data_IF_993813904992
#
_entry.id   IF_993813904992
#
_cell.length_a   1.000
_cell.length_b   1.000
_cell.length_c   1.000
_cell.angle_alpha   90.00
_cell.angle_beta   90.00
_cell.angle_gamma   90.00
#
_symmetry.space_group_name_H-M   'P 1'
#
loop_
_entity.id
_entity.type
_entity.pdbx_description
1 polymer ?
#
# COMPACT_ATOMS: atom_id res chain seq x y z
N UNK A 1 -3.98 -45.06 -36.71
CA UNK A 1 -4.78 -44.79 -35.85
C UNK A 1 -3.61 -43.74 -34.56
N UNK A 2 -3.73 -42.35 -34.84
CA UNK A 2 -2.92 -41.78 -33.65
C UNK A 2 -3.52 -40.57 -33.76
N UNK A 3 -3.86 -40.31 -31.95
CA UNK A 3 -5.09 -39.20 -31.41
C UNK A 3 -4.24 -37.75 -31.87
N UNK A 4 -5.72 -36.77 -32.33
CA UNK A 4 -5.37 -35.36 -31.95
C UNK A 4 -5.66 -34.84 -30.15
N UNK A 5 -4.73 -34.15 -30.07
CA UNK A 5 -4.83 -33.46 -29.08
C UNK A 5 -5.46 -31.81 -29.24
N UNK A 6 -6.38 -31.76 -28.62
CA UNK A 6 -7.03 -30.19 -28.59
C UNK A 6 -6.37 -29.22 -27.46
N UNK A 7 -5.70 -28.32 -27.74
CA UNK A 7 -5.31 -27.37 -26.91
C UNK A 7 -6.60 -26.81 -26.08
N UNK A 8 -7.15 -26.55 -24.99
CA UNK A 8 -7.95 -25.92 -24.12
C UNK A 8 -7.52 -24.29 -24.01
N UNK A 9 -8.44 -23.29 -24.34
CA UNK A 9 -7.99 -21.76 -23.92
C UNK A 9 -8.98 -21.64 -22.33
N UNK A 10 -7.72 -21.18 -21.13
CA UNK A 10 -8.38 -20.74 -20.02
C UNK A 10 -8.59 -19.97 -20.10
N UNK A 11 -10.00 -19.04 -19.65
CA UNK A 11 -10.42 -18.00 -19.31
C UNK A 11 -10.04 -17.44 -18.02
N UNK A 12 -9.55 -16.52 -17.40
CA UNK A 12 -9.22 -16.26 -15.75
C UNK A 12 -10.69 -14.94 -15.67
N UNK A 13 -11.54 -15.56 -15.25
CA UNK A 13 -12.56 -14.98 -14.56
C UNK A 13 -12.55 -14.40 -13.17
N UNK A 14 -12.89 -13.17 -13.25
CA UNK A 14 -12.66 -12.24 -12.07
C UNK A 14 -13.94 -12.15 -11.30
N UNK A 15 -14.26 -12.67 -10.29
CA UNK A 15 -15.94 -12.86 -9.89
C UNK A 15 -15.77 -11.48 -8.56
N UNK A 16 -16.59 -10.40 -8.79
CA UNK A 16 -16.82 -9.74 -8.27
C UNK A 16 -18.17 -9.82 -6.98
N UNK A 17 -17.34 -9.76 -5.47
CA UNK A 17 -18.43 -10.53 -4.73
C UNK A 17 -19.22 -8.91 -4.20
N UNK A 18 -20.74 -9.22 -4.68
CA UNK A 18 -21.50 -7.93 -3.98
C UNK A 18 -22.07 -8.34 -2.60
N UNK A 19 -21.34 -7.60 -1.55
CA UNK A 19 -22.07 -7.95 -0.24
C UNK A 19 -23.17 -7.41 0.20
N UNK A 20 -24.60 -7.45 0.32
CA UNK A 20 -25.48 -7.00 0.61
C UNK A 20 -25.41 -6.23 2.29
N UNK A 21 -25.40 -4.74 2.33
CA UNK A 21 -25.05 -4.10 3.44
C UNK A 21 -26.70 -4.36 4.32
N UNK A 22 -26.35 -4.77 6.16
CA UNK A 22 -26.88 -4.59 6.90
C UNK A 22 -26.02 -3.59 7.62
N UNK A 23 -26.29 -2.23 7.97
CA UNK A 23 -26.04 -1.50 8.98
C UNK A 23 -26.52 -1.56 10.15
N UNK A 24 -25.31 -1.89 11.09
CA UNK A 24 -25.54 -1.42 12.82
C UNK A 24 -24.84 -0.38 12.91
N UNK A 25 -25.17 0.41 13.46
CA UNK A 25 -24.45 1.84 14.11
C UNK A 25 -23.98 1.02 15.53
N UNK A 26 -22.45 1.38 15.48
CA UNK A 26 -22.40 1.04 17.05
C UNK A 26 -21.04 2.40 16.96
N UNK A 27 -21.85 2.90 18.52
CA UNK A 27 -21.02 4.41 19.42
C UNK A 27 -19.95 4.31 19.44
N UNK A 28 -18.86 4.91 18.93
CA UNK A 28 -17.18 4.36 19.93
C UNK A 28 -17.34 5.46 20.94
N UNK A 29 -16.67 4.65 22.14
CA UNK A 29 -16.48 5.63 23.41
C UNK A 29 -15.40 6.13 22.91
N UNK A 30 -14.95 7.52 23.91
CA UNK A 30 -14.05 8.38 23.52
C UNK A 30 -12.54 8.14 23.98
N UNK A 31 -11.37 8.67 23.35
CA UNK A 31 -10.07 8.74 23.58
C UNK A 31 -9.96 9.11 25.15
N UNK A 32 -8.49 8.46 25.09
CA UNK A 32 -7.81 8.39 26.21
C UNK A 32 -6.01 8.68 25.62
N UNK A 33 -6.03 9.94 25.63
CA UNK A 33 -4.43 10.34 25.05
C UNK A 33 -2.90 9.97 25.81
N UNK A 34 -2.56 9.19 25.32
CA UNK A 34 -0.96 8.73 25.67
C UNK A 34 0.14 9.44 25.11
N UNK A 35 0.83 10.09 25.48
CA UNK A 35 2.35 10.71 25.29
C UNK A 35 3.07 9.85 24.35
N UNK A 36 3.60 10.70 22.70
CA UNK A 36 4.25 9.89 22.25
C UNK A 36 5.84 10.66 22.62
N UNK A 37 6.53 9.75 22.95
CA UNK A 37 8.60 9.90 23.30
C UNK A 37 8.90 9.66 21.52
N UNK A 38 9.14 10.77 21.32
CA UNK A 38 9.96 11.23 20.18
C UNK A 38 11.39 10.99 20.54
N UNK A 39 11.95 9.88 19.53
CA UNK A 39 13.41 9.85 19.33
C UNK A 39 13.69 9.73 18.08
N UNK A 40 13.76 10.62 17.13
CA UNK A 40 15.73 10.87 16.76
C UNK A 40 15.44 11.94 15.64
N UNK A 41 16.31 12.47 15.71
CA UNK A 41 16.64 13.31 14.38
C UNK A 41 17.66 12.91 13.29
N UNK A 42 17.67 12.42 12.64
CA UNK A 42 18.57 12.24 11.40
C UNK A 42 18.57 12.87 10.21
N UNK A 43 19.63 13.62 9.96
CA UNK A 43 19.79 14.57 8.82
C UNK A 43 19.66 14.35 7.52
N UNK A 44 19.01 14.83 6.74
CA UNK A 44 18.73 14.39 5.06
C UNK A 44 20.05 14.66 4.37
N UNK A 45 20.56 13.88 3.72
CA UNK A 45 21.60 14.10 2.23
C UNK A 45 20.91 14.46 1.42
N UNK A 46 21.06 15.85 1.49
CA UNK A 46 21.29 16.83 0.06
C UNK A 46 21.98 15.69 -1.07
N UNK A 47 21.08 15.54 -2.51
CA UNK A 47 21.43 14.84 -3.51
C UNK A 47 20.19 14.26 -4.02
N UNK A 48 19.04 14.80 -4.20
CA UNK A 48 18.23 14.00 -5.29
C UNK A 48 17.59 15.80 -5.63
N UNK A 49 17.94 16.25 -6.85
CA UNK A 49 17.21 17.09 -7.64
C UNK A 49 16.21 16.33 -8.34
N UNK A 50 15.13 16.45 -7.23
CA UNK A 50 13.75 16.20 -7.38
C UNK A 50 13.40 17.92 -7.97
N UNK A 51 13.11 17.54 -9.30
CA UNK A 51 12.68 18.60 -10.51
C UNK A 51 11.29 19.13 -9.47
N UNK A 52 11.29 20.10 -8.90
CA UNK A 52 10.27 20.77 -8.55
C UNK A 52 9.05 20.63 -9.57
N UNK A 53 8.29 20.07 -9.61
CA UNK A 53 6.97 19.67 -10.20
C UNK A 53 5.82 19.79 -9.39
N UNK A 54 6.41 20.94 -8.74
CA UNK A 54 5.21 22.31 -8.03
C UNK A 54 4.62 23.19 -8.69
N UNK A 55 4.46 23.21 -10.10
CA UNK A 55 3.74 23.96 -10.59
C UNK A 55 2.25 23.15 -11.88
N UNK A 56 1.70 22.55 -11.48
CA UNK A 56 0.27 22.09 -11.76
C UNK A 56 -0.25 21.68 -10.32
N UNK A 57 -1.12 22.60 -9.80
CA UNK A 57 -2.12 22.38 -8.89
C UNK A 57 -3.92 21.58 -9.43
N UNK A 58 -3.43 20.42 -10.34
CA UNK A 58 -4.49 19.86 -11.09
C UNK A 58 -3.89 18.64 -11.26
N UNK A 59 -4.83 17.40 -10.93
CA UNK A 59 -4.47 16.08 -11.34
C UNK A 59 -4.87 16.14 -12.81
N UNK A 60 -3.80 15.54 -13.97
CA UNK A 60 -4.15 15.46 -15.45
C UNK A 60 -4.39 14.64 -15.65
N UNK A 61 -5.16 13.85 -16.65
CA UNK A 61 -5.43 12.97 -17.32
C UNK A 61 -4.28 12.07 -18.09
N UNK A 62 -3.69 11.47 -17.91
CA UNK A 62 -2.23 10.81 -18.68
C UNK A 62 -2.54 10.83 -20.44
N UNK A 63 -4.04 11.04 -20.90
CA UNK A 63 -4.41 11.29 -22.08
C UNK A 63 -4.23 12.56 -22.63
N UNK A 64 -4.70 13.49 -21.98
CA UNK A 64 -4.33 14.92 -21.90
C UNK A 64 -3.30 14.84 -22.14
N UNK A 65 -2.33 14.72 -21.10
CA UNK A 65 -1.00 15.00 -21.43
C UNK A 65 -0.38 14.75 -22.26
N UNK A 66 -0.47 13.26 -22.76
CA UNK A 66 -0.47 12.58 -23.95
C UNK A 66 -0.10 13.79 -25.39
N UNK A 67 -1.78 14.03 -25.36
CA UNK A 67 -2.33 14.32 -26.25
C UNK A 67 -1.60 15.91 -26.32
N UNK A 68 -1.19 16.74 -25.52
CA UNK A 68 -0.72 18.22 -25.62
C UNK A 68 0.49 17.87 -26.04
N UNK A 69 1.56 16.72 -25.22
CA UNK A 69 2.66 16.75 -26.08
C UNK A 69 2.95 15.87 -27.37
N UNK A 70 1.81 15.18 -27.41
CA UNK A 70 2.16 15.10 -29.30
C UNK A 70 1.41 16.14 -30.09
N UNK A 71 0.54 16.99 -29.83
CA UNK A 71 0.25 18.30 -30.21
C UNK A 71 2.03 19.03 -30.62
N UNK A 72 2.26 19.04 -29.42
CA UNK A 72 3.65 19.89 -29.08
C UNK A 72 4.90 19.40 -30.67
N UNK A 73 4.57 18.04 -30.57
CA UNK A 73 5.41 17.49 -31.66
C UNK A 73 5.32 17.55 -32.88
N UNK A 74 4.31 18.28 -33.38
CA UNK A 74 3.94 18.21 -34.44
C UNK A 74 4.59 19.60 -35.36
N UNK A 75 5.03 19.05 -35.97
CA UNK A 75 6.08 20.38 -37.29
C UNK A 75 4.76 21.46 -38.12
N UNK A 76 4.36 21.96 -36.90
CA UNK A 76 3.21 23.16 -37.56
C UNK A 76 3.71 24.01 -38.72
N UNK A 77 4.92 24.33 -38.96
CA UNK A 77 5.72 25.02 -39.90
C UNK A 77 5.43 24.32 -40.73
N UNK A 78 5.83 22.99 -41.07
CA UNK A 78 5.45 22.87 -42.39
C UNK A 78 4.08 22.43 -42.67
N UNK A 79 2.64 22.41 -41.67
CA UNK A 79 1.76 22.20 -41.84
C UNK A 79 1.10 20.68 -41.09
N UNK A 80 1.78 20.18 -40.95
CA UNK A 80 1.48 19.06 -39.91
C UNK A 80 0.95 19.22 -38.71
N UNK A 81 -0.25 18.58 -38.40
CA UNK A 81 -0.76 18.86 -37.34
C UNK A 81 -1.39 17.17 -36.71
N UNK A 82 -1.45 18.10 -35.07
CA UNK A 82 -1.79 16.01 -34.60
C UNK A 82 -3.52 15.46 -35.28
N UNK A 83 -3.44 14.15 -35.52
CA UNK A 83 -4.87 13.61 -35.80
C UNK A 83 -5.16 13.05 -34.89
N UNK A 84 -4.70 11.62 -34.27
CA UNK A 84 -5.28 10.85 -33.42
C UNK A 84 -3.83 9.83 -32.55
N UNK A 85 -3.93 9.37 -31.88
CA UNK A 85 -2.40 8.48 -30.94
C UNK A 85 -3.59 7.09 -30.69
N UNK A 86 -2.45 5.90 -30.82
CA UNK A 86 -3.11 4.93 -30.31
C UNK A 86 -2.39 4.23 -29.27
N UNK A 87 -2.79 4.18 -28.09
CA UNK A 87 -2.02 3.31 -27.22
C UNK A 87 -2.12 1.14 -26.99
N UNK A 88 -1.34 0.99 -27.73
CA UNK A 88 -1.61 -0.74 -28.03
C UNK A 88 -0.58 -1.09 -26.91
N UNK A 89 -0.03 -0.61 -25.78
CA UNK A 89 0.42 -1.21 -24.78
C UNK A 89 0.24 -0.62 -23.23
N UNK A 90 0.04 -0.74 -22.36
CA UNK A 90 0.44 0.00 -21.16
C UNK A 90 1.27 -0.97 -20.16
N UNK A 91 2.08 -0.51 -19.63
CA UNK A 91 2.60 -1.38 -18.20
C UNK A 91 2.53 -0.14 -16.81
N UNK A 92 2.23 -0.62 -15.98
CA UNK A 92 1.99 0.10 -14.95
C UNK A 92 2.78 -0.48 -13.60
N UNK A 93 4.11 0.12 -13.41
CA UNK A 93 5.01 -0.45 -12.17
C UNK A 93 5.30 0.23 -10.87
N UNK A 94 5.37 -0.38 -10.21
CA UNK A 94 5.45 0.87 -8.87
C UNK A 94 6.46 -0.02 -7.84
N UNK A 95 7.67 1.10 -6.86
CA UNK A 95 8.52 0.55 -6.12
C UNK A 95 8.54 1.36 -4.99
N UNK A 96 8.59 0.96 -3.68
CA UNK A 96 8.85 1.80 -2.65
C UNK A 96 10.04 2.55 -2.56
N UNK A 97 9.78 4.01 -1.98
CA UNK A 97 11.11 5.08 -1.95
C UNK A 97 11.58 4.76 -0.44
N UNK A 98 12.67 3.77 -0.63
CA UNK A 98 13.08 3.20 0.69
C UNK A 98 13.25 4.76 2.03
N UNK A 99 14.06 5.46 1.22
CA UNK A 99 14.54 6.26 1.91
C UNK A 99 13.10 7.24 2.89
N UNK A 100 12.33 7.22 2.19
CA UNK A 100 10.57 7.70 2.81
C UNK A 100 10.07 6.91 4.06
N UNK A 101 10.35 5.89 3.83
CA UNK A 101 9.14 4.47 4.59
C UNK A 101 9.64 5.29 6.67
N UNK A 102 8.71 5.12 7.46
CA UNK A 102 9.00 5.57 8.22
C UNK A 102 8.25 4.53 9.30
N UNK A 103 8.28 4.14 9.83
CA UNK A 103 7.85 2.53 11.09
C UNK A 103 7.86 3.08 12.66
N UNK A 104 6.52 3.34 13.13
CA UNK A 104 6.06 3.08 14.15
C UNK A 104 5.83 1.88 14.73
N UNK A 105 6.17 2.07 15.98
CA UNK A 105 5.61 0.74 16.92
C UNK A 105 5.34 0.92 18.01
N UNK A 106 3.96 0.87 18.53
CA UNK A 106 2.74 0.98 19.74
C UNK A 106 2.92 -0.18 20.39
N UNK A 107 2.87 -0.42 21.70
CA UNK A 107 2.59 -1.55 22.17
C UNK A 107 1.22 -1.44 23.66
N UNK A 108 0.91 -1.95 23.72
CA UNK A 108 -0.96 -1.39 24.23
C UNK A 108 -1.31 -2.86 24.98
N UNK A 109 -1.10 -2.50 26.01
CA UNK A 109 -2.11 -3.52 27.21
C UNK A 109 -3.64 -3.87 26.88
N UNK A 110 -3.83 -5.26 26.23
CA UNK A 110 -5.16 -5.29 26.04
C UNK A 110 -6.04 -6.40 26.91
N UNK A 111 -4.61 -6.96 28.00
CA UNK A 111 -5.44 -7.76 29.15
C UNK A 111 -4.55 -8.07 29.86
N UNK A 112 -5.44 -8.32 31.18
CA UNK A 112 -4.28 -8.04 32.56
C UNK A 112 -5.34 -9.20 33.66
N UNK A 113 -4.34 -10.28 34.17
CA UNK A 113 -4.46 -10.67 35.31
C UNK A 113 -3.86 -10.38 36.81
N UNK A 114 -4.41 -10.72 37.62
CA UNK A 114 -3.12 -10.49 39.12
C UNK A 114 -3.53 -11.95 39.97
N UNK A 115 -2.50 -12.16 40.28
CA UNK A 115 -2.47 -13.61 41.10
C UNK A 115 -2.05 -13.39 42.42
N UNK A 116 -2.33 -13.84 43.88
CA UNK A 116 -1.76 -13.88 45.12
C UNK A 116 -1.93 -15.07 46.06
N UNK A 117 -0.57 -15.65 46.19
CA UNK A 117 -0.54 -16.68 46.95
C UNK A 117 -0.17 -16.21 48.59
N UNK A 118 -1.15 -16.62 49.30
CA UNK A 118 -0.70 -16.06 50.50
C UNK A 118 -0.86 -17.09 51.20
N UNK A 119 -0.74 -18.40 50.57
CA UNK A 119 -0.54 -19.72 51.49
C UNK A 119 0.67 -19.76 51.44
N UNK A 120 1.58 -21.09 52.25
CA UNK A 120 3.33 -21.50 52.33
C UNK A 120 3.18 -22.85 51.77
N UNK A 121 2.82 -22.67 50.61
CA UNK A 121 3.41 -23.68 49.57
C UNK A 121 3.19 -22.58 48.11
N UNK A 122 3.66 -23.63 46.98
CA UNK A 122 3.13 -22.94 45.46
C UNK A 122 1.88 -23.40 45.22
N UNK A 123 1.05 -22.44 44.41
CA UNK A 123 -0.14 -22.04 43.76
C UNK A 123 -0.14 -22.36 42.41
N UNK A 124 -0.84 -23.34 41.65
CA UNK A 124 -0.84 -22.71 40.30
C UNK A 124 -2.50 -22.19 39.94
N UNK A 125 -2.43 -21.03 39.75
CA UNK A 125 -3.74 -20.36 38.82
C UNK A 125 -3.88 -20.10 37.17
N UNK A 126 -5.14 -19.93 37.16
CA UNK A 126 -5.32 -20.16 35.54
C UNK A 126 -5.87 -18.31 35.12
N UNK A 127 -5.56 -18.53 33.92
CA UNK A 127 -5.84 -17.02 33.84
C UNK A 127 -6.99 -16.95 33.40
N UNK A 128 -7.44 -15.47 32.89
CA UNK A 128 -8.82 -15.65 32.26
C UNK A 128 -8.36 -16.03 30.64
N UNK A 129 -9.31 -16.08 30.49
CA UNK A 129 -9.07 -16.71 28.51
C UNK A 129 -9.74 -14.85 28.65
N UNK A 130 -9.05 -14.49 27.20
CA UNK A 130 -9.40 -12.81 26.64
C UNK A 130 -9.37 -13.07 24.58
N UNK A 131 -10.50 -12.15 24.50
CA UNK A 131 -10.52 -11.61 22.93
C UNK A 131 -10.12 -10.20 23.15
N UNK A 132 -9.97 -10.02 21.61
CA UNK A 132 -9.69 -8.58 21.07
C UNK A 132 -10.12 -7.94 20.12
N UNK A 133 -10.72 -7.19 19.79
CA UNK A 133 -11.03 -7.17 18.69
C UNK A 133 -10.45 -6.21 18.23
N UNK A 134 -9.45 -5.16 16.60
CA UNK A 134 -8.56 -4.45 16.64
C UNK A 134 -8.95 -4.15 14.81
N UNK A 135 -8.68 -2.79 14.48
CA UNK A 135 -9.12 -2.35 12.78
C UNK A 135 -7.32 -2.46 12.21
N UNK A 136 -7.18 -3.04 11.82
CA UNK A 136 -6.15 -2.42 10.41
C UNK A 136 -6.86 -1.57 9.38
N UNK A 137 -6.10 -1.01 8.93
CA UNK A 137 -6.51 -0.05 7.86
C UNK A 137 -4.84 0.42 7.22
N UNK A 138 -5.01 0.13 5.85
CA UNK A 138 -4.23 0.81 4.32
C UNK A 138 -4.92 1.72 3.44
N UNK A 139 -4.47 2.87 4.02
CA UNK A 139 -4.86 4.40 3.20
C UNK A 139 -3.96 4.34 1.96
N UNK A 140 -4.04 4.69 1.09
CA UNK A 140 -3.25 5.06 -0.53
C UNK A 140 -3.89 6.20 -0.98
N UNK A 141 -2.85 6.99 -1.59
CA UNK A 141 -2.89 8.36 -2.27
C UNK A 141 -2.63 8.50 -3.63
N UNK A 142 -3.13 8.69 -4.93
CA UNK A 142 -2.39 8.83 -5.57
C UNK A 142 -2.02 10.28 -5.83
N UNK A 143 -0.73 10.26 -5.93
CA UNK A 143 0.04 12.01 -5.59
C UNK A 143 0.83 12.20 -7.22
N UNK A 144 0.63 11.42 -7.86
CA UNK A 144 1.51 11.65 -9.10
C UNK A 144 1.58 12.84 -9.82
N UNK A 145 0.31 13.76 -9.21
CA UNK A 145 0.12 14.80 -10.52
C UNK A 145 -1.07 14.16 -11.71
N UNK A 146 -1.10 12.74 -11.61
CA UNK A 146 -1.87 12.29 -13.07
C UNK A 146 -2.59 11.24 -12.48
N UNK A 147 -4.08 11.09 -13.68
CA UNK A 147 -4.83 10.17 -12.94
C UNK A 147 -4.72 9.47 -14.41
N UNK A 148 -4.98 7.81 -14.78
CA UNK A 148 -4.96 6.86 -15.95
C UNK A 148 -6.28 6.96 -16.35
N UNK A 149 -6.64 7.69 -17.30
CA UNK A 149 -7.95 8.26 -17.93
C UNK A 149 -8.21 7.47 -19.10
N UNK A 150 -7.46 6.29 -19.44
CA UNK A 150 -7.77 5.63 -21.01
C UNK A 150 -9.18 4.49 -21.07
N UNK A 151 -10.18 5.18 -19.98
CA UNK A 151 -11.16 4.22 -19.45
C UNK A 151 -11.00 2.78 -18.98
N UNK A 152 -9.73 2.97 -18.41
CA UNK A 152 -9.36 1.70 -17.83
C UNK A 152 -9.28 2.32 -16.31
N UNK A 153 -10.19 1.02 -15.29
CA UNK A 153 -9.90 0.99 -13.98
C UNK A 153 -8.54 0.28 -13.41
N UNK A 154 -7.25 1.18 -13.27
CA UNK A 154 -6.13 1.31 -13.62
C UNK A 154 -5.85 0.68 -11.67
N UNK A 155 -5.56 -0.23 -11.47
CA UNK A 155 -5.22 -0.46 -9.86
C UNK A 155 -3.13 -0.94 -9.82
N UNK A 156 -2.58 -0.83 -8.67
CA UNK A 156 -1.03 -1.09 -8.71
C UNK A 156 -0.71 -1.15 -7.46
N UNK A 157 -0.38 -2.34 -7.33
CA UNK A 157 -0.54 -3.17 -6.35
C UNK A 157 1.33 -3.05 -6.27
N UNK A 158 2.03 -2.52 -5.20
CA UNK A 158 3.46 -2.20 -4.56
C UNK A 158 3.97 -3.05 -3.15
N UNK A 159 4.81 -3.83 -3.56
CA UNK A 159 5.06 -4.99 -2.15
C UNK A 159 6.41 -3.46 -1.46
N UNK A 160 6.14 -3.52 -0.49
CA UNK A 160 7.16 -3.10 0.44
C UNK A 160 7.51 -4.40 1.59
N UNK A 161 8.68 -3.55 2.10
CA UNK A 161 9.31 -4.51 3.32
C UNK A 161 10.23 -3.51 4.02
N UNK A 162 10.04 -3.93 5.45
CA UNK A 162 10.69 -3.05 6.39
C UNK A 162 11.76 -4.23 6.58
N UNK A 163 12.44 -3.44 8.13
CA UNK A 163 13.63 -5.23 8.64
C UNK A 163 12.67 -5.87 9.19
N UNK A 164 11.22 -5.41 9.65
CA UNK A 164 10.30 -6.44 10.47
C UNK A 164 9.10 -7.69 9.89
N UNK A 165 8.83 -6.22 8.78
CA UNK A 165 7.86 -7.15 7.84
C UNK A 165 7.78 -6.43 6.11
N UNK A 166 7.07 -7.68 5.60
CA UNK A 166 6.48 -7.28 4.14
C UNK A 166 4.87 -6.97 3.98
N UNK A 167 4.16 -6.28 3.40
CA UNK A 167 3.75 -5.72 3.42
C UNK A 167 3.07 -5.25 1.71
N UNK A 168 1.73 -5.09 1.33
CA UNK A 168 1.56 -4.76 -0.27
C UNK A 168 0.50 -3.65 0.16
N UNK A 169 1.16 -2.37 -0.76
CA UNK A 169 -0.22 -1.41 -1.19
C UNK A 169 -1.27 -1.31 -2.65
N UNK A 170 -2.24 -0.77 -2.30
CA UNK A 170 -2.96 -0.87 -3.58
C UNK A 170 -3.29 0.15 -3.79
N UNK A 171 -2.33 0.72 -5.16
CA UNK A 171 -2.83 2.64 -5.70
C UNK A 171 -4.19 2.21 -6.58
N UNK A 172 -5.09 3.00 -6.27
CA UNK A 172 -5.84 3.38 -7.28
C UNK A 172 -5.79 4.46 -8.17
N UNK A 173 -5.32 4.46 -9.27
CA UNK A 173 -4.92 4.79 -10.68
C UNK A 173 -5.87 6.21 -11.65
N UNK A 174 -6.93 6.05 -11.49
CA UNK A 174 -8.57 6.42 -11.94
C UNK A 174 -8.24 7.45 -11.06
N UNK A 175 -8.02 7.90 -9.81
CA UNK A 175 -8.09 8.86 -9.31
C UNK A 175 -7.27 9.92 -8.23
N UNK A 176 -7.31 10.70 -7.88
CA UNK A 176 -6.36 11.35 -6.92
C UNK A 176 -6.80 10.96 -5.48
N UNK A 177 -8.35 10.58 -5.01
CA UNK A 177 -8.73 10.91 -3.73
C UNK A 177 -8.09 9.55 -2.97
N UNK A 178 -8.02 9.40 -1.64
CA UNK A 178 -7.57 8.84 -0.68
C UNK A 178 -8.48 7.83 -0.80
N UNK A 179 -7.86 6.12 -1.47
CA UNK A 179 -8.35 4.97 -0.96
C UNK A 179 -7.72 4.25 0.68
N UNK A 180 -8.97 4.34 1.47
CA UNK A 180 -9.05 3.37 2.61
C UNK A 180 -9.49 2.17 2.64
N UNK A 181 -8.66 1.07 2.67
CA UNK A 181 -8.98 -0.28 3.13
C UNK A 181 -9.02 -0.66 4.54
N UNK A 182 -10.08 -0.86 5.16
CA UNK A 182 -10.34 -1.48 7.07
C UNK A 182 -10.34 -2.77 6.99
N UNK A 183 -9.67 -3.27 7.78
CA UNK A 183 -9.88 -4.67 7.91
C UNK A 183 -10.31 -5.27 9.42
N UNK A 184 -11.18 -5.44 10.41
CA UNK A 184 -11.29 -5.60 11.46
C UNK A 184 -11.00 -7.00 11.91
N UNK A 185 -10.27 -7.51 13.15
CA UNK A 185 -10.06 -9.03 13.07
C UNK A 185 -9.79 -8.49 14.49
N UNK A 186 -10.27 -10.07 15.26
CA UNK A 186 -10.55 -10.75 16.19
C UNK A 186 -9.32 -12.01 16.45
N UNK A 187 -8.70 -11.82 17.81
CA UNK A 187 -8.16 -12.56 18.50
C UNK A 187 -8.25 -13.35 19.36
N UNK A 188 -8.00 -14.65 19.85
CA UNK A 188 -8.51 -15.19 21.25
C UNK A 188 -6.99 -15.58 21.86
N UNK A 189 -6.87 -15.51 22.68
CA UNK A 189 -6.16 -16.31 23.80
C UNK A 189 -6.78 -16.79 24.82
N UNK A 190 -6.58 -17.90 24.66
CA UNK A 190 -7.01 -19.11 25.96
C UNK A 190 -6.14 -18.73 27.80
N UNK A 191 -7.11 -19.50 27.96
CA UNK A 191 -6.80 -19.29 29.47
C UNK A 191 -5.13 -20.69 29.59
N UNK A 192 -4.06 -19.55 30.26
CA UNK A 192 -2.66 -20.13 30.63
C UNK A 192 -2.93 -20.64 32.20
N UNK A 193 -2.09 -21.57 32.45
CA UNK A 193 -1.63 -21.77 34.15
C UNK A 193 -0.37 -21.08 34.39
N UNK A 194 -0.65 -20.86 35.51
CA UNK A 194 0.57 -19.60 35.89
C UNK A 194 0.79 -20.28 37.42
N UNK A 195 2.11 -20.90 37.81
CA UNK A 195 2.45 -21.14 39.30
C UNK A 195 2.78 -19.98 40.05
N UNK A 196 2.38 -19.65 41.37
CA UNK A 196 2.68 -18.30 41.93
C UNK A 196 3.32 -19.46 43.31
N UNK A 197 4.58 -18.83 43.21
CA UNK A 197 5.28 -19.24 44.28
C UNK A 197 4.68 -18.48 46.17
N UNK A 198 5.01 -19.15 46.99
CA UNK A 198 4.26 -18.99 48.66
C UNK A 198 4.72 -17.87 48.69
N UNK A 199 3.69 -16.69 49.41
CA UNK A 199 4.20 -15.60 49.52
C UNK A 199 3.95 -14.39 48.55
N UNK A 200 3.77 -14.92 47.40
CA UNK A 200 3.79 -13.95 45.96
C UNK A 200 2.71 -13.12 45.19
N UNK A 201 2.95 -12.17 45.05
CA UNK A 201 1.73 -11.65 44.00
C UNK A 201 2.45 -11.22 42.53
N UNK A 202 2.10 -11.99 41.75
CA UNK A 202 2.08 -11.86 40.14
C UNK A 202 1.29 -11.46 39.34
N UNK A 203 1.68 -10.43 38.40
CA UNK A 203 0.86 -9.73 37.55
C UNK A 203 1.05 -10.27 35.87
N UNK A 204 0.37 -11.09 35.25
CA UNK A 204 0.37 -11.12 33.69
C UNK A 204 -0.76 -9.76 32.92
N UNK A 205 0.11 -9.13 32.28
CA UNK A 205 0.25 -8.39 31.44
C UNK A 205 0.01 -8.84 29.65
N UNK A 206 -1.17 -9.13 29.03
CA UNK A 206 -1.34 -9.61 27.88
C UNK A 206 -1.07 -8.25 27.04
N UNK A 207 0.60 -7.81 26.50
CA UNK A 207 0.56 -6.79 25.55
C UNK A 207 0.61 -6.88 24.16
N UNK A 208 -0.68 -6.33 23.64
CA UNK A 208 -0.38 -6.65 21.49
C UNK A 208 0.33 -5.48 20.83
N UNK A 209 1.20 -5.47 20.16
CA UNK A 209 2.17 -4.76 19.19
C UNK A 209 1.50 -4.00 18.15
N UNK A 210 0.84 -2.46 17.99
CA UNK A 210 0.62 -2.45 17.03
C UNK A 210 1.59 -1.61 16.31
N UNK A 211 1.33 -1.86 14.22
CA UNK A 211 2.57 -0.85 13.95
C UNK A 211 1.81 -0.27 13.19
N UNK A 212 2.54 0.61 12.62
CA UNK A 212 2.18 2.22 11.65
C UNK A 212 3.42 2.35 11.05
N UNK A 213 3.01 1.47 9.17
CA UNK A 213 4.15 1.96 8.44
C UNK A 213 3.70 3.06 7.37
N UNK A 214 3.93 4.47 7.23
CA UNK A 214 4.13 5.35 6.17
C UNK A 214 5.19 5.51 5.24
N UNK A 215 4.87 5.85 4.14
CA UNK A 215 5.96 6.56 3.49
C UNK A 215 5.48 6.51 1.92
N UNK A 216 5.57 6.61 0.79
CA UNK A 216 5.95 6.95 -0.41
C UNK A 216 6.56 5.82 -1.33
N UNK A 217 5.36 5.71 -2.61
CA UNK A 217 6.07 4.72 -3.69
C UNK A 217 6.49 5.74 -5.13
N UNK A 218 7.36 5.32 -5.67
CA UNK A 218 7.39 5.66 -7.52
C UNK A 218 6.00 5.34 -7.83
N UNK A 219 5.46 5.43 -8.30
CA UNK A 219 4.64 5.12 -9.76
C UNK A 219 5.28 5.61 -11.10
N UNK A 220 5.31 4.47 -11.83
CA UNK A 220 5.48 4.61 -13.28
C UNK A 220 4.13 3.93 -13.84
N UNK A 221 3.62 4.72 -15.17
CA UNK A 221 3.46 3.77 -16.49
C UNK A 221 4.03 4.35 -17.43
N UNK A 222 4.13 3.04 -18.37
CA UNK A 222 4.61 2.75 -19.71
C UNK A 222 3.73 3.02 -20.71
N UNK A 223 3.67 3.79 -21.45
CA UNK A 223 2.57 3.82 -22.55
C UNK A 223 3.70 3.43 -23.92
N UNK A 224 3.11 2.37 -24.72
CA UNK A 224 3.66 2.24 -25.76
C UNK A 224 2.56 2.21 -26.94
N UNK A 225 2.58 3.09 -28.00
CA UNK A 225 1.95 3.16 -29.48
C UNK A 225 2.35 4.18 -30.31
N UNK A 226 1.84 4.29 -31.43
CA UNK A 226 2.07 5.07 -32.08
C UNK A 226 0.98 6.54 -32.29
N UNK A 227 1.50 7.65 -32.85
CA UNK A 227 0.51 8.75 -33.57
C UNK A 227 0.41 9.01 -35.13
N UNK A 228 -0.31 9.26 -35.44
CA UNK A 228 -0.48 9.28 -36.51
C UNK A 228 -1.13 11.36 -36.61
N UNK A 229 0.09 11.46 -37.39
CA UNK A 229 -0.62 12.74 -37.87
C UNK A 229 -1.09 13.29 -39.12
N UNK A 230 -1.41 14.47 -39.12
CA UNK A 230 -2.12 14.41 -40.68
C UNK A 230 -1.46 15.91 -41.49
N UNK A 231 -1.73 15.72 -41.96
CA UNK A 231 -1.06 17.06 -43.58
C UNK A 231 -2.23 17.41 -44.71
N UNK A 232 -2.80 18.57 -44.45
CA UNK A 232 -3.70 18.38 -45.50
C UNK A 232 -4.48 18.09 -45.42
N UNK A 233 -5.57 17.62 -44.19
CA UNK A 233 -6.37 16.49 -43.75
C UNK A 233 -5.91 15.37 -44.12
N UNK A 234 -4.86 14.97 -44.73
CA UNK A 234 -4.80 13.45 -44.96
C UNK A 234 -3.69 12.86 -44.10
N UNK A 235 -4.23 11.71 -43.35
CA UNK A 235 -3.29 10.96 -42.06
C UNK A 235 -1.86 10.53 -42.78
N UNK A 236 -0.65 10.96 -42.15
CA UNK A 236 0.69 10.36 -42.66
C UNK A 236 1.09 8.64 -41.86
N UNK A 237 1.93 8.35 -42.20
CA UNK A 237 2.36 7.34 -41.65
C UNK A 237 2.57 7.55 -40.18
N UNK A 238 2.34 6.39 -39.56
CA UNK A 238 2.19 6.19 -38.00
C UNK A 238 4.20 6.68 -37.59
N UNK A 239 4.08 7.30 -35.99
CA UNK A 239 5.15 7.72 -35.75
C UNK A 239 5.39 6.92 -34.15
N UNK A 240 5.87 6.22 -33.84
CA UNK A 240 6.55 5.68 -32.68
C UNK A 240 5.88 7.06 -30.96
N UNK A 241 5.48 6.71 -30.33
CA UNK A 241 5.44 8.03 -29.68
C UNK A 241 6.40 7.67 -28.63
N UNK A 242 7.74 7.26 -28.82
CA UNK A 242 8.98 7.58 -27.93
C UNK A 242 9.72 8.50 -29.46
N UNK A 243 9.66 8.49 -30.55
CA UNK A 243 10.05 9.12 -31.83
C UNK A 243 9.27 10.70 -31.75
N UNK A 244 8.08 10.52 -31.28
CA UNK A 244 7.20 12.29 -31.39
C UNK A 244 8.00 12.57 -29.74
N UNK A 245 8.14 12.25 -29.00
CA UNK A 245 8.61 12.58 -27.48
C UNK A 245 9.72 13.66 -28.10
N UNK A 246 10.79 12.76 -28.40
CA UNK A 246 11.92 13.39 -28.94
C UNK A 246 11.90 14.77 -29.80
N UNK A 247 10.92 14.66 -30.72
CA UNK A 247 10.36 16.04 -31.19
C UNK A 247 9.67 16.99 -30.80
N UNK A 248 9.19 16.81 -29.33
CA UNK A 248 8.27 17.46 -28.20
C UNK A 248 8.91 18.60 -28.28
N UNK A 249 8.13 19.74 -28.11
CA UNK A 249 8.78 21.66 -27.65
C UNK A 249 8.36 21.62 -25.98
N UNK A 250 7.58 20.51 -25.83
CA UNK A 250 6.72 20.35 -24.46
C UNK A 250 6.55 19.19 -24.30
N UNK A 251 7.25 18.05 -23.58
CA UNK A 251 7.42 16.60 -22.75
C UNK A 251 6.62 16.36 -21.92
N UNK A 252 5.80 17.53 -21.76
CA UNK A 252 5.15 16.96 -20.19
C UNK A 252 5.21 16.57 -19.23
N UNK A 253 6.80 16.23 -19.04
CA UNK A 253 7.14 14.95 -18.00
C UNK A 253 7.52 14.30 -18.51
N UNK A 254 6.85 13.49 -19.48
CA UNK A 254 7.07 12.26 -20.01
C UNK A 254 8.84 12.23 -20.15
N UNK A 255 9.24 10.80 -20.00
CA UNK A 255 10.67 10.60 -19.99
C UNK A 255 10.59 9.20 -21.40
N UNK A 256 11.72 9.00 -21.93
CA UNK A 256 11.63 7.76 -23.42
C UNK A 256 11.80 6.36 -22.32
N UNK A 257 10.89 5.14 -22.66
CA UNK A 257 11.28 3.98 -22.15
C UNK A 257 11.41 3.11 -23.45
N UNK A 258 12.40 1.95 -22.88
CA UNK A 258 12.64 0.88 -24.05
C UNK A 258 12.11 -0.34 -23.14
N UNK A 259 11.29 -0.90 -23.88
CA UNK A 259 11.25 -2.15 -23.21
C UNK A 259 12.31 -3.49 -23.43
N UNK A 260 12.11 -4.44 -22.98
CA UNK A 260 12.85 -5.52 -22.73
C UNK A 260 11.86 -6.61 -23.35
N UNK A 261 12.49 -7.05 -25.21
CA UNK A 261 11.64 -7.43 -26.32
C UNK A 261 11.63 -8.83 -26.32
N UNK A 262 12.46 -9.74 -24.95
CA UNK A 262 12.20 -10.80 -25.17
C UNK A 262 10.66 -11.50 -24.98
N UNK A 263 9.62 -10.59 -24.41
CA UNK A 263 7.68 -11.20 -24.58
C UNK A 263 7.29 -10.42 -25.68
N UNK A 264 7.54 -10.17 -26.83
CA UNK A 264 6.35 -9.26 -27.47
C UNK A 264 6.80 -9.35 -28.45
N UNK A 265 6.20 -10.04 -29.97
CA UNK A 265 6.18 -10.47 -31.25
C UNK A 265 6.40 -9.50 -31.91
N UNK A 266 6.34 -7.60 -31.57
CA UNK A 266 6.04 -6.95 -32.73
C UNK A 266 7.29 -5.60 -32.34
N UNK A 267 8.16 -5.91 -33.01
CA UNK A 267 9.27 -4.35 -33.05
C UNK A 267 8.90 -3.21 -32.66
N UNK A 268 7.53 -2.82 -32.90
CA UNK A 268 7.35 -1.39 -33.07
C UNK A 268 6.59 -1.20 -31.11
N UNK A 269 6.27 -2.22 -30.72
CA UNK A 269 6.07 -2.00 -29.05
C UNK A 269 6.66 -2.11 -28.32
N UNK A 270 8.37 -1.58 -28.77
CA UNK A 270 9.25 -1.72 -27.64
C UNK A 270 9.80 -0.32 -27.47
N UNK A 271 9.27 0.72 -28.16
CA UNK A 271 9.57 2.04 -27.60
C UNK A 271 8.62 2.83 -26.93
N UNK A 272 8.40 3.16 -25.61
CA UNK A 272 7.24 3.89 -25.33
C UNK A 272 7.71 5.72 -24.89
N UNK A 273 7.07 6.09 -23.73
CA UNK A 273 6.87 6.82 -23.29
C UNK A 273 6.56 6.81 -21.40
N UNK A 274 6.90 7.12 -20.53
CA UNK A 274 7.22 7.02 -19.05
C UNK A 274 6.35 8.18 -18.69
N UNK A 275 5.25 8.04 -18.02
CA UNK A 275 4.85 8.77 -17.14
C UNK A 275 5.18 8.46 -15.78
N UNK A 276 5.90 9.15 -15.00
CA UNK A 276 6.37 9.04 -13.05
C UNK A 276 6.00 9.76 -12.28
N UNK A 277 5.67 9.37 -11.36
CA UNK A 277 4.61 10.32 -9.92
C UNK A 277 5.35 9.32 -8.84
N UNK A 278 4.24 9.88 -7.62
CA UNK A 278 4.44 9.13 -6.34
C UNK A 278 3.12 9.28 -5.87
N UNK A 279 3.13 8.18 -4.75
CA UNK A 279 2.19 7.54 -4.27
C UNK A 279 2.01 7.60 -2.42
N UNK A 280 1.27 8.19 -1.88
CA UNK A 280 1.61 8.22 -0.26
C UNK A 280 0.81 6.87 0.58
N UNK A 281 1.21 6.26 0.91
CA UNK A 281 0.44 5.11 1.89
C UNK A 281 1.09 5.46 3.47
N UNK A 282 -0.40 4.78 4.08
CA UNK A 282 -0.18 4.89 5.31
C UNK A 282 -0.72 3.11 5.64
N UNK A 283 -0.26 2.64 6.33
CA UNK A 283 -0.63 0.59 6.89
C UNK A 283 -0.52 1.12 8.34
N UNK A 284 -1.54 -0.20 8.96
CA UNK A 284 -1.51 0.17 10.12
C UNK A 284 -1.79 -1.58 10.23
N UNK A 285 -1.14 -1.95 10.95
CA UNK A 285 -1.37 -4.13 11.19
C UNK A 285 -0.85 -4.35 12.46
N UNK A 286 -1.61 -5.56 13.24
CA UNK A 286 -1.69 -6.03 14.11
C UNK A 286 -0.59 -7.06 14.25
N UNK A 287 0.74 -6.95 14.94
CA UNK A 287 1.70 -7.66 14.79
C UNK A 287 1.52 -9.08 16.11
N UNK A 288 2.00 -9.18 16.84
CA UNK A 288 2.13 -9.66 18.17
C UNK A 288 1.65 -9.74 19.47
N UNK A 289 1.54 -10.69 20.23
CA UNK A 289 0.93 -10.59 21.55
C UNK A 289 2.16 -11.10 22.53
N UNK A 290 2.12 -10.51 23.24
CA UNK A 290 3.77 -10.87 24.06
C UNK A 290 2.81 -11.10 25.48
N UNK A 291 3.03 -12.15 26.16
CA UNK A 291 2.75 -12.24 28.01
C UNK A 291 4.04 -11.68 28.76
N UNK A 292 3.53 -10.79 29.58
CA UNK A 292 4.40 -10.42 30.80
C UNK A 292 3.80 -11.01 31.52
N UNK A 293 4.94 -11.19 32.61
CA UNK A 293 4.49 -12.17 34.11
C UNK A 293 5.95 -11.20 34.83
N UNK A 294 5.24 -10.68 35.66
CA UNK A 294 5.89 -9.35 36.77
C UNK A 294 5.75 -9.86 38.43
N UNK A 295 6.33 -10.20 39.10
CA UNK A 295 6.34 -10.16 40.50
C UNK A 295 6.17 -8.80 41.27
N UNK A 296 5.23 -8.81 41.72
CA UNK A 296 4.60 -7.66 42.02
C UNK A 296 4.17 -7.29 43.77
N UNK A 297 4.81 -8.22 44.44
CA UNK A 297 4.79 -8.56 45.67
C UNK A 297 5.38 -6.96 46.66
N UNK A 298 6.98 -6.94 46.41
CA UNK A 298 6.38 -5.09 46.48
C UNK A 298 6.36 -4.53 45.53
N UNK A 299 5.12 -3.77 45.82
CA UNK A 299 4.26 -2.98 43.98
C UNK A 299 5.66 -1.45 44.19
N UNK A 300 6.38 -0.69 45.01
CA UNK A 300 7.37 -0.11 44.86
C UNK A 300 8.35 -0.59 44.18
N UNK A 301 9.09 -2.24 43.92
CA UNK A 301 10.22 -2.48 43.17
C UNK A 301 9.54 -3.82 42.50
N UNK A 302 8.75 -3.78 41.26
CA UNK A 302 8.32 -4.75 40.66
C UNK A 302 9.33 -5.35 39.52
N UNK A 303 9.62 -6.70 39.57
CA UNK A 303 10.45 -7.32 39.23
C UNK A 303 9.93 -8.76 37.83
N UNK A 304 10.28 -8.12 36.38
CA UNK A 304 9.99 -9.56 35.30
C UNK A 304 10.56 -10.59 36.20
N UNK A 305 9.79 -11.34 35.45
CA UNK A 305 9.84 -12.84 35.89
C UNK A 305 10.12 -13.28 34.50
N UNK A 306 8.92 -13.55 33.37
CA UNK A 306 8.86 -13.52 32.34
C UNK A 306 8.59 -13.20 31.07
N UNK A 307 8.64 -13.31 29.88
CA UNK A 307 8.06 -12.43 28.84
C UNK A 307 7.94 -13.82 27.76
N UNK A 308 6.86 -14.18 27.32
CA UNK A 308 6.68 -14.85 26.35
C UNK A 308 5.55 -14.71 24.96
N UNK A 309 6.20 -14.97 23.80
CA UNK A 309 5.12 -14.54 22.83
C UNK A 309 4.06 -15.65 23.01
N UNK A 310 3.05 -14.81 22.60
CA UNK A 310 1.25 -15.71 22.51
C UNK A 310 0.96 -16.33 21.35
N UNK A 311 0.86 -17.59 20.80
CA UNK A 311 0.18 -17.92 19.31
C UNK A 311 -1.01 -17.48 19.32
N UNK A 312 -1.26 -16.28 18.51
CA UNK A 312 -2.63 -15.63 18.42
C UNK A 312 -2.85 -16.42 17.03
N UNK A 313 -4.24 -16.84 16.75
CA UNK A 313 -4.99 -16.53 15.09
C UNK A 313 -5.47 -15.70 15.08
N UNK A 314 -5.26 -14.58 14.33
CA UNK A 314 -6.17 -13.60 13.60
C UNK A 314 -7.49 -13.86 12.87
N UNK A 315 -8.71 -13.76 12.95
CA UNK A 315 -10.04 -14.23 12.55
C UNK A 315 -10.48 -12.76 11.77
N UNK A 316 -10.43 -12.54 10.33
CA UNK A 316 -11.39 -11.56 10.08
C UNK A 316 -12.72 -11.61 9.92
N UNK A 317 -13.05 -10.64 11.09
CA UNK A 317 -14.86 -9.79 11.20
C UNK A 317 -15.63 -9.64 9.76
N UNK A 318 -14.77 -7.95 9.13
CA UNK A 318 -14.94 -7.41 8.19
C UNK A 318 -14.08 -6.77 7.81
N UNK A 319 -14.12 -6.55 5.85
CA UNK A 319 -13.50 -5.58 5.45
C UNK A 319 -14.40 -4.69 4.97
N UNK A 320 -14.14 -3.44 4.83
CA UNK A 320 -14.51 -2.42 4.09
C UNK A 320 -13.23 -1.79 3.04
N UNK A 321 -13.80 -1.00 2.07
CA UNK A 321 -13.12 -0.42 1.25
C UNK A 321 -13.88 0.90 1.36
N UNK A 322 -13.42 2.41 1.25
CA UNK A 322 -13.92 3.67 0.73
C UNK A 322 -12.81 4.52 0.20
N UNK A 323 -13.97 5.51 -0.37
CA UNK A 323 -12.96 6.44 -1.16
C UNK A 323 -13.15 7.61 0.02
N UNK A 324 -12.15 8.30 0.24
CA UNK A 324 -12.09 9.73 1.48
C UNK A 324 -12.00 10.49 0.32
N UNK A 325 -12.81 11.53 0.38
CA UNK A 325 -12.75 13.06 0.02
C UNK A 325 -11.99 13.98 0.80
#
# INVERSE_FOLDING_TARGET
MRKGKKIVRKTLGIAAIASIGTSFAMTSPSLANAEQINTSKNVLPNNVKLAEQSKTSAYQNLDERLTAMLKSSADTKSGQQYGHHTIRATELHGSNIENSIIENSQLLTVGEDTFENTLGHEITYRTTGYEHEFTETTSTTNTSGWTFGYNYNASLSVMGATASHQFSVDYNMSTSNTTEKSQTRKFTVPSQEIPVPAGKKYKVEYRFEKLTISGKSRINADLFGDITYMWNNKPLSGTLLHSALNKATDKQGFEPVIRDTSLTPEWNDKFGVRATGIGEFRTEFGTRLTAKLTDVTDPRNPVLVETKAVPVKFKTISENTKVVE
#
